data_IF_058185391986
#
_entry.id   IF_058185391986
#
_cell.length_a   1.000
_cell.length_b   1.000
_cell.length_c   1.000
_cell.angle_alpha   90.00
_cell.angle_beta   90.00
_cell.angle_gamma   90.00
#
_symmetry.space_group_name_H-M   'P 1'
#
loop_
_entity.id
_entity.type
_entity.pdbx_description
1 polymer ?
#
# COMPACT_ATOMS: atom_id res chain seq x y z
N UNK A 1 6.17 -13.85 -26.88
CA UNK A 1 6.18 -14.20 -25.33
C UNK A 1 5.34 -13.25 -23.82
N UNK A 2 5.02 -13.46 -23.47
CA UNK A 2 4.79 -12.63 -22.29
C UNK A 2 5.97 -12.56 -20.99
N UNK A 3 6.19 -11.06 -21.16
CA UNK A 3 7.36 -10.86 -20.00
C UNK A 3 6.71 -9.96 -18.68
N UNK A 4 7.43 -10.56 -17.66
CA UNK A 4 7.03 -9.66 -16.11
C UNK A 4 8.41 -9.09 -15.99
N UNK A 5 8.05 -7.42 -15.61
CA UNK A 5 9.02 -6.62 -15.55
C UNK A 5 8.56 -7.10 -13.59
N UNK A 6 9.64 -6.87 -12.73
CA UNK A 6 9.35 -6.45 -11.05
C UNK A 6 9.84 -5.67 -10.77
N UNK A 7 9.45 -4.88 -10.16
CA UNK A 7 10.29 -3.69 -9.55
C UNK A 7 10.45 -3.94 -8.18
N UNK A 8 11.59 -2.86 -7.38
CA UNK A 8 11.79 -3.21 -5.91
C UNK A 8 11.00 -1.64 -5.58
N UNK A 9 11.31 -1.33 -4.03
CA UNK A 9 11.41 -0.76 -3.25
C UNK A 9 9.64 0.11 -2.76
N UNK A 10 9.37 0.97 -3.38
CA UNK A 10 8.49 1.62 -3.61
C UNK A 10 8.10 3.05 -4.55
N UNK A 11 7.02 3.61 -4.60
CA UNK A 11 6.77 4.63 -4.66
C UNK A 11 7.44 6.09 -4.67
N UNK A 12 7.20 6.01 -3.19
CA UNK A 12 7.76 7.21 -2.53
C UNK A 12 9.46 7.18 -1.77
N UNK A 13 9.77 6.00 -2.70
CA UNK A 13 11.35 5.84 -2.20
C UNK A 13 11.69 6.28 -4.24
N UNK A 14 11.06 6.27 -4.74
CA UNK A 14 11.35 6.64 -6.10
C UNK A 14 12.23 7.95 -5.80
N UNK A 15 14.04 7.89 -6.58
CA UNK A 15 14.55 9.27 -6.31
C UNK A 15 14.32 10.68 -7.31
N UNK A 16 12.91 10.85 -8.12
CA UNK A 16 12.55 11.50 -8.62
C UNK A 16 11.36 12.25 -8.19
N UNK A 17 10.99 10.82 -7.80
CA UNK A 17 9.13 11.31 -7.73
C UNK A 17 8.37 10.90 -5.63
N UNK A 18 10.10 10.16 -4.87
CA UNK A 18 9.53 10.12 -3.60
C UNK A 18 10.16 10.97 -2.88
N UNK A 19 10.11 10.81 -1.62
CA UNK A 19 9.98 11.80 -0.48
C UNK A 19 11.63 12.21 -0.11
N UNK A 20 11.92 13.05 -1.52
CA UNK A 20 13.38 13.25 -1.25
C UNK A 20 13.59 14.15 0.22
N UNK A 21 15.02 14.16 0.48
CA UNK A 21 16.03 12.76 0.53
C UNK A 21 16.13 11.96 0.94
N UNK A 22 14.89 11.28 1.62
CA UNK A 22 14.82 10.09 2.02
C UNK A 22 13.91 9.17 0.85
N UNK A 23 15.08 8.97 0.30
CA UNK A 23 14.47 8.01 -1.00
C UNK A 23 16.07 6.63 -1.54
N UNK A 24 15.40 6.38 -2.24
CA UNK A 24 16.74 5.33 -2.84
C UNK A 24 17.45 5.74 -3.91
N UNK A 25 18.13 5.81 -4.31
CA UNK A 25 19.29 5.82 -5.51
C UNK A 25 18.89 5.48 -6.74
N UNK A 26 17.40 5.27 -7.19
CA UNK A 26 16.66 4.48 -8.29
C UNK A 26 15.29 4.61 -8.53
N UNK A 27 15.41 4.57 -9.75
CA UNK A 27 14.02 4.84 -10.14
C UNK A 27 12.96 3.17 -9.81
N UNK A 28 11.82 3.81 -8.89
CA UNK A 28 11.27 2.65 -8.32
C UNK A 28 10.00 2.35 -9.07
N UNK A 29 9.41 3.86 -9.61
CA UNK A 29 8.34 3.77 -10.61
C UNK A 29 7.95 2.80 -11.61
N UNK A 30 6.91 2.73 -12.33
CA UNK A 30 6.85 1.93 -13.69
C UNK A 30 7.55 2.10 -14.75
N UNK A 31 7.78 3.65 -14.85
CA UNK A 31 8.67 4.27 -15.88
C UNK A 31 10.37 3.68 -15.78
N UNK A 32 10.73 3.56 -14.83
CA UNK A 32 11.95 2.50 -14.28
C UNK A 32 12.03 1.57 -14.82
N UNK A 33 11.31 0.68 -15.72
CA UNK A 33 10.82 -0.35 -16.39
C UNK A 33 11.40 0.01 -17.79
N UNK A 34 11.26 1.04 -18.16
CA UNK A 34 11.77 1.47 -19.37
C UNK A 34 12.79 2.42 -19.24
N UNK A 35 13.57 2.92 -18.62
CA UNK A 35 15.13 3.50 -18.92
C UNK A 35 15.90 2.12 -18.30
N UNK A 36 15.79 1.42 -17.26
CA UNK A 36 16.71 0.00 -16.95
C UNK A 36 16.70 -0.87 -17.70
N UNK A 37 15.74 -1.25 -18.89
CA UNK A 37 15.27 -2.49 -19.81
C UNK A 37 15.70 -1.87 -21.32
N UNK A 38 15.63 -0.39 -21.31
CA UNK A 38 16.00 0.27 -22.74
C UNK A 38 14.46 -0.68 -23.55
N UNK A 39 13.34 -0.37 -22.65
CA UNK A 39 12.30 -0.71 -24.01
C UNK A 39 11.47 0.65 -24.33
N UNK A 40 11.14 0.74 -25.35
CA UNK A 40 9.96 2.03 -24.96
C UNK A 40 8.63 1.53 -24.11
N UNK A 41 8.54 3.25 -23.12
CA UNK A 41 6.74 2.70 -22.73
C UNK A 41 5.94 2.26 -23.14
N UNK A 42 5.35 2.58 -24.59
CA UNK A 42 4.58 2.01 -25.03
C UNK A 42 4.39 0.59 -25.54
N UNK A 43 5.78 -0.32 -25.30
CA UNK A 43 5.60 -1.35 -24.74
C UNK A 43 5.02 -2.64 -23.58
N UNK A 44 4.65 -1.49 -22.45
CA UNK A 44 4.02 -2.11 -20.94
C UNK A 44 2.61 -2.19 -21.29
N UNK A 45 2.13 -2.97 -21.94
CA UNK A 45 0.96 -3.42 -21.53
C UNK A 45 0.05 -2.62 -20.54
N UNK A 46 0.69 -3.22 -19.23
CA UNK A 46 -0.03 -3.68 -17.95
C UNK A 46 0.62 -3.03 -16.83
N UNK A 47 0.26 -2.29 -16.13
CA UNK A 47 1.02 -2.24 -15.06
C UNK A 47 0.21 -2.66 -13.31
N UNK A 48 0.86 -3.64 -12.88
CA UNK A 48 0.25 -4.11 -11.17
C UNK A 48 0.91 -3.18 -10.01
N UNK A 49 0.05 -2.45 -9.52
CA UNK A 49 0.49 -1.99 -7.69
C UNK A 49 0.45 -2.84 -7.24
N UNK A 50 1.30 -3.35 -6.10
CA UNK A 50 1.65 -3.69 -4.95
C UNK A 50 1.33 -3.10 -3.89
N UNK A 51 0.23 -3.65 -3.01
CA UNK A 51 0.41 -2.48 -1.47
C UNK A 51 -0.01 -3.48 -0.57
N UNK A 52 0.06 -2.80 0.35
CA UNK A 52 0.11 -4.09 1.77
C UNK A 52 -1.48 -3.60 2.41
N UNK A 53 -2.32 -4.17 3.33
CA UNK A 53 -3.60 -3.62 3.75
C UNK A 53 -2.97 -2.85 4.70
N UNK A 54 -2.06 -2.66 4.90
CA UNK A 54 -1.80 -0.95 6.11
C UNK A 54 -0.53 -0.48 5.57
N UNK A 55 -0.08 0.65 6.14
CA UNK A 55 1.17 1.10 5.61
C UNK A 55 2.48 0.65 6.33
N UNK A 56 3.67 0.70 5.76
CA UNK A 56 5.14 0.53 6.62
C UNK A 56 6.00 1.25 5.78
N UNK A 57 7.01 1.81 6.52
CA UNK A 57 8.14 2.85 6.16
C UNK A 57 9.44 1.84 6.97
N UNK A 58 10.78 1.90 6.26
CA UNK A 58 11.87 1.52 6.41
C UNK A 58 12.78 3.01 6.37
N UNK A 59 13.18 3.39 7.80
CA UNK A 59 13.80 4.55 7.91
C UNK A 59 13.22 5.63 8.41
N UNK A 60 13.97 7.06 7.72
CA UNK A 60 13.88 8.31 8.25
C UNK A 60 12.58 8.38 7.22
N UNK A 61 12.19 10.00 7.38
CA UNK A 61 10.97 10.40 6.17
C UNK A 61 10.05 10.51 6.65
N UNK A 62 8.93 11.77 6.04
CA UNK A 62 7.46 11.69 6.25
C UNK A 62 6.72 10.59 6.45
N UNK A 63 5.61 9.97 7.50
CA UNK A 63 4.87 9.23 7.96
C UNK A 63 3.41 9.06 8.25
N UNK A 64 2.71 9.86 7.77
CA UNK A 64 1.64 10.73 8.25
C UNK A 64 1.06 10.38 9.38
N UNK A 65 1.06 8.93 8.68
CA UNK A 65 -0.09 7.64 8.87
C UNK A 65 0.64 6.53 10.12
N UNK A 66 1.46 7.18 10.49
CA UNK A 66 2.46 6.19 11.64
C UNK A 66 1.83 6.12 12.83
N UNK A 67 1.77 4.68 13.46
CA UNK A 67 1.56 4.81 15.39
C UNK A 67 2.78 4.41 15.56
N UNK A 68 2.42 5.39 16.80
CA UNK A 68 3.55 5.24 18.06
C UNK A 68 2.35 4.98 19.36
N UNK A 69 1.23 3.95 18.98
CA UNK A 69 0.79 3.21 19.85
C UNK A 69 0.84 1.90 20.28
N UNK A 70 -0.47 0.89 20.85
CA UNK A 70 -0.52 -0.57 20.98
C UNK A 70 -0.69 -0.90 19.29
N UNK A 71 -1.48 -0.04 18.87
CA UNK A 71 -1.99 -0.55 17.39
C UNK A 71 -0.86 -0.57 16.17
N UNK A 72 0.09 0.17 16.16
CA UNK A 72 1.23 0.30 15.62
C UNK A 72 2.56 -0.91 16.59
N UNK A 73 2.13 -1.32 17.23
CA UNK A 73 3.03 -2.05 17.56
C UNK A 73 2.27 -3.67 17.73
N UNK A 74 0.96 -3.61 17.11
CA UNK A 74 0.05 -5.04 16.89
C UNK A 74 0.50 -5.60 15.68
N UNK A 75 0.17 -3.98 14.59
CA UNK A 75 0.70 -4.23 13.03
C UNK A 75 2.36 -4.96 12.62
N UNK A 76 3.12 -4.21 13.80
CA UNK A 76 4.53 -4.86 13.78
C UNK A 76 4.67 -6.48 13.71
N UNK A 77 4.05 -6.59 15.11
CA UNK A 77 4.16 -7.79 15.83
C UNK A 77 3.48 -8.95 14.82
N UNK A 78 2.14 -8.65 14.36
CA UNK A 78 1.12 -9.97 13.45
C UNK A 78 2.16 -9.33 12.01
N UNK A 79 2.03 -8.60 11.62
CA UNK A 79 2.65 -8.62 10.25
C UNK A 79 4.37 -8.98 10.33
N UNK A 80 5.19 -9.00 10.94
CA UNK A 80 6.41 -9.53 11.02
C UNK A 80 7.54 -8.51 10.35
N UNK A 81 6.74 -7.22 10.55
CA UNK A 81 7.56 -5.94 10.29
C UNK A 81 8.89 -5.63 10.47
N UNK A 82 9.71 -6.91 10.20
CA UNK A 82 11.49 -6.31 10.45
C UNK A 82 12.15 -6.57 9.65
N UNK A 83 13.13 -5.62 8.96
CA UNK A 83 14.15 -5.97 7.99
C UNK A 83 14.90 -7.47 7.86
N UNK A 84 14.98 -7.72 7.06
CA UNK A 84 14.98 -9.54 6.11
C UNK A 84 16.60 -9.46 6.57
N UNK A 85 17.43 -8.64 6.89
CA UNK A 85 18.91 -8.59 6.93
C UNK A 85 19.34 -8.32 8.48
N UNK A 86 18.55 -7.30 9.39
CA UNK A 86 19.17 -6.23 9.43
C UNK A 86 18.10 -6.88 11.02
N UNK A 87 17.02 -7.43 11.03
CA UNK A 87 16.30 -7.78 12.26
C UNK A 87 15.78 -6.03 12.70
N UNK A 88 15.73 -4.80 11.98
CA UNK A 88 15.23 -3.60 12.34
C UNK A 88 14.18 -3.84 12.26
N UNK A 89 13.34 -3.07 13.41
CA UNK A 89 11.61 -3.09 13.24
C UNK A 89 11.15 -2.03 12.03
N UNK A 90 10.21 -2.25 11.31
CA UNK A 90 9.92 -1.37 10.59
C UNK A 90 9.25 -0.09 11.21
N UNK A 91 8.60 0.91 10.63
CA UNK A 91 7.80 1.31 11.33
C UNK A 91 6.58 1.31 10.45
N UNK A 92 5.19 1.41 11.37
CA UNK A 92 3.56 0.71 10.80
C UNK A 92 2.84 2.17 11.43
N UNK A 93 2.04 1.88 10.51
CA UNK A 93 0.77 3.08 10.13
C UNK A 93 -0.54 2.53 9.40
N UNK A 94 -1.74 2.87 9.77
CA UNK A 94 -2.96 3.03 8.61
C UNK A 94 -2.74 3.22 7.69
N UNK A 95 -3.85 2.42 6.71
CA UNK A 95 -3.37 2.43 5.21
C UNK A 95 -3.57 4.02 4.29
N UNK A 96 -2.74 4.52 3.81
CA UNK A 96 -2.86 5.91 3.50
C UNK A 96 -3.35 5.82 1.82
N UNK A 97 -4.14 6.31 1.97
CA UNK A 97 -5.28 6.16 0.00
C UNK A 97 -4.31 7.48 -0.25
N UNK A 98 -4.21 8.36 0.29
CA UNK A 98 -3.26 9.64 -0.11
C UNK A 98 -2.37 9.36 -1.38
N UNK A 99 -1.32 9.08 -0.32
CA UNK A 99 -0.11 8.07 -1.07
C UNK A 99 -0.57 6.94 -2.36
N UNK A 100 -1.35 6.34 -1.71
CA UNK A 100 -1.79 5.07 -3.06
C UNK A 100 -2.30 5.68 -4.14
N UNK A 101 -3.02 6.36 -3.91
CA UNK A 101 -4.09 7.37 -5.28
C UNK A 101 -2.73 8.21 -6.06
N UNK A 102 -1.71 8.69 -5.45
CA UNK A 102 -0.24 9.29 -6.13
C UNK A 102 0.40 8.15 -6.76
N UNK A 103 0.46 7.06 -6.50
CA UNK A 103 1.35 5.94 -6.74
C UNK A 103 0.93 5.50 -7.25
N UNK A 104 -0.94 4.93 -7.96
CA UNK A 104 -1.86 4.65 -9.05
C UNK A 104 -1.66 5.77 -10.16
N UNK A 105 -1.56 7.24 -9.73
CA UNK A 105 -1.57 8.44 -11.04
C UNK A 105 -0.29 8.13 -11.66
N UNK A 106 0.51 8.03 -10.85
CA UNK A 106 1.94 7.94 -11.34
C UNK A 106 2.56 7.04 -12.07
N UNK A 107 2.18 6.01 -11.50
CA UNK A 107 2.41 4.43 -12.43
C UNK A 107 1.51 4.36 -13.49
N UNK A 108 0.52 4.77 -13.52
CA UNK A 108 -0.16 4.67 -14.37
C UNK A 108 -1.01 3.16 -14.13
N UNK A 109 -1.31 2.66 -12.45
CA UNK A 109 -2.00 1.68 -12.62
C UNK A 109 -3.33 0.78 -12.66
N UNK A 110 -3.17 -0.04 -13.45
CA UNK A 110 -4.51 -0.54 -14.41
C UNK A 110 -5.17 -1.69 -13.14
N UNK A 111 -4.34 -2.44 -12.33
CA UNK A 111 -4.85 -3.14 -11.29
C UNK A 111 -3.99 -2.91 -10.09
N UNK A 112 -4.33 -3.72 -8.56
CA UNK A 112 -3.82 -3.55 -7.72
C UNK A 112 -3.66 -5.09 -6.71
N UNK A 113 -2.43 -5.55 -6.61
CA UNK A 113 -2.64 -6.49 -5.93
C UNK A 113 -2.49 -6.13 -4.06
N UNK A 114 -3.57 -6.35 -3.14
CA UNK A 114 -3.19 -5.89 -2.00
C UNK A 114 -2.60 -6.89 -1.29
N UNK A 115 -2.01 -7.33 -0.50
CA UNK A 115 -1.23 -8.16 0.56
C UNK A 115 -1.40 -7.88 1.99
N UNK A 116 -1.16 -9.09 3.17
CA UNK A 116 -1.30 -8.89 4.10
C UNK A 116 -2.07 -8.46 4.64
N UNK A 117 -3.79 -8.72 4.41
CA UNK A 117 -5.01 -8.80 4.83
C UNK A 117 -5.15 -9.48 6.07
N UNK A 118 -4.66 -10.91 5.88
CA UNK A 118 -4.52 -11.63 7.76
C UNK A 118 -4.20 -10.66 8.59
N UNK A 119 -3.23 -9.70 8.82
CA UNK A 119 -2.30 -8.95 9.25
C UNK A 119 -3.97 -8.46 10.44
N UNK A 120 -4.79 -8.18 9.59
CA UNK A 120 -5.70 -7.30 10.05
C UNK A 120 -7.25 -7.79 10.69
N UNK A 121 -6.86 -9.21 10.50
CA UNK A 121 -7.63 -10.06 11.10
C UNK A 121 -8.31 -9.70 12.78
N UNK A 122 -7.56 -9.57 13.70
CA UNK A 122 -7.11 -9.47 14.70
C UNK A 122 -8.15 -8.04 15.23
N UNK A 123 -8.21 -6.79 14.43
CA UNK A 123 -8.36 -5.69 14.64
C UNK A 123 -10.09 -5.41 14.88
N UNK A 124 -10.28 -4.14 15.71
CA UNK A 124 -11.48 -4.19 16.27
C UNK A 124 -12.05 -2.84 15.12
N UNK A 125 -11.25 -2.13 14.76
CA UNK A 125 -11.95 -1.12 13.76
C UNK A 125 -10.11 -0.91 13.50
N UNK A 126 -10.75 -0.11 11.65
CA UNK A 126 -9.15 -0.38 10.96
C UNK A 126 -9.85 1.43 10.09
N UNK A 127 -8.77 1.93 10.01
CA UNK A 127 -8.62 3.50 9.72
C UNK A 127 -8.46 3.56 8.31
N UNK A 128 -8.71 4.29 7.21
CA UNK A 128 -8.04 4.77 6.27
C UNK A 128 -7.69 6.22 5.97
N UNK A 129 -6.24 6.69 5.78
CA UNK A 129 -5.99 8.08 5.55
C UNK A 129 -6.53 8.55 4.20
N UNK A 130 -7.48 9.31 4.17
CA UNK A 130 -7.45 9.79 2.86
C UNK A 130 -7.84 11.65 2.53
N UNK A 131 -7.05 12.10 3.35
CA UNK A 131 -6.71 13.66 3.28
C UNK A 131 -5.53 13.93 4.66
N UNK A 132 -4.74 14.98 4.24
CA UNK A 132 -3.83 15.69 5.49
C UNK A 132 -4.74 17.33 5.91
N UNK A 133 -4.61 17.42 7.12
CA UNK A 133 -4.79 18.67 7.73
C UNK A 133 -4.16 19.44 8.07
N UNK A 134 -3.83 21.02 7.58
CA UNK A 134 -2.28 21.07 7.54
C UNK A 134 -2.95 22.80 7.64
N UNK A 135 -2.74 23.45 8.39
CA UNK A 135 -2.86 25.09 8.64
C UNK A 135 -4.32 25.62 8.38
N UNK A 136 -4.97 24.61 8.44
CA UNK A 136 -6.91 25.20 8.51
C UNK A 136 -6.87 24.42 7.09
N UNK A 137 -6.59 24.08 5.90
CA UNK A 137 -7.00 23.59 4.80
C UNK A 137 -6.99 22.17 4.97
N UNK A 138 -7.34 21.12 4.33
CA UNK A 138 -7.66 19.69 3.96
C UNK A 138 -6.86 19.25 2.71
N UNK A 139 -5.72 18.75 2.31
CA UNK A 139 -4.91 18.03 1.41
C UNK A 139 -5.22 16.81 0.90
N UNK A 140 -6.12 16.15 0.39
CA UNK A 140 -6.86 15.13 -0.27
C UNK A 140 -5.81 14.32 -1.67
N UNK A 141 -5.27 15.39 -2.06
CA UNK A 141 -4.07 14.87 -3.35
C UNK A 141 -3.13 15.15 -2.51
N UNK A 142 -2.02 13.88 -3.10
CA UNK A 142 -0.34 14.30 -2.25
C UNK A 142 0.48 16.00 -2.42
N UNK A 143 0.87 16.73 -1.20
CA UNK A 143 1.38 17.53 -1.53
C UNK A 143 2.41 17.50 -1.79
N UNK A 144 3.36 18.58 -2.48
CA UNK A 144 5.06 18.37 -2.86
C UNK A 144 5.73 19.21 -1.87
N UNK A 145 5.17 19.84 -1.01
CA UNK A 145 5.54 20.26 0.36
C UNK A 145 5.67 19.08 0.89
N UNK A 146 7.15 18.92 1.44
CA UNK A 146 6.92 17.79 2.22
C UNK A 146 6.78 18.40 4.06
N UNK A 147 6.45 19.30 4.54
CA UNK A 147 5.84 20.00 5.48
C UNK A 147 4.80 19.76 5.98
N UNK A 148 4.20 19.56 4.42
CA UNK A 148 2.82 19.18 4.98
C UNK A 148 2.69 17.82 5.38
N UNK A 149 3.46 16.79 4.51
CA UNK A 149 4.16 15.40 5.14
C UNK A 149 4.02 14.99 6.52
N UNK A 150 5.20 16.05 6.79
CA UNK A 150 5.66 15.40 8.84
C UNK A 150 4.50 16.40 9.27
N UNK A 151 4.24 17.24 9.15
CA UNK A 151 3.21 18.10 10.20
C UNK A 151 1.51 18.34 9.95
N UNK A 152 1.28 17.71 9.12
CA UNK A 152 -0.39 17.13 8.63
C UNK A 152 -1.07 16.35 9.65
N UNK A 153 -2.09 16.46 9.99
CA UNK A 153 -2.94 15.91 10.73
C UNK A 153 -3.63 14.69 9.77
N UNK A 154 -3.29 13.35 9.91
CA UNK A 154 -3.93 12.21 8.61
C UNK A 154 -5.72 12.15 9.11
N UNK A 155 -6.63 12.80 8.08
CA UNK A 155 -8.09 12.50 8.27
C UNK A 155 -8.34 11.51 8.24
N UNK A 156 -9.18 10.58 8.95
CA UNK A 156 -9.41 8.86 8.53
C UNK A 156 -10.65 8.79 8.06
N UNK A 157 -10.87 8.01 7.17
CA UNK A 157 -12.07 7.12 7.10
C UNK A 157 -12.40 5.96 8.24
N UNK A 158 -13.20 5.42 9.52
CA UNK A 158 -13.09 4.03 9.63
C UNK A 158 -13.97 3.31 9.20
N UNK A 159 -13.58 1.83 9.53
CA UNK A 159 -13.99 0.74 9.07
C UNK A 159 -14.13 -0.55 10.35
N UNK A 160 -14.97 -1.28 10.43
CA UNK A 160 -15.15 -1.71 11.25
C UNK A 160 -14.57 -2.70 10.76
N UNK A 161 -13.20 -3.47 11.93
CA UNK A 161 -12.74 -4.95 12.00
C UNK A 161 -13.51 -5.79 11.91
N UNK A 162 -12.92 -7.21 11.12
CA UNK A 162 -14.18 -8.67 11.05
C UNK A 162 -13.59 -9.82 12.45
N UNK A 163 -12.44 -9.53 12.88
CA UNK A 163 -12.12 -10.25 14.09
C UNK A 163 -12.23 -11.99 13.80
N UNK A 164 -12.16 -12.14 12.61
CA UNK A 164 -12.24 -13.81 11.92
C UNK A 164 -10.74 -14.19 11.10
N UNK A 165 -10.44 -14.87 11.27
CA UNK A 165 -9.28 -15.59 10.27
C UNK A 165 -9.73 -15.21 8.90
N UNK A 166 -8.89 -14.52 7.50
CA UNK A 166 -8.89 -14.40 6.22
C UNK A 166 -8.05 -15.04 6.46
N UNK A 167 -7.18 -16.33 5.97
CA UNK A 167 -5.94 -16.99 6.01
C UNK A 167 -6.77 -18.02 5.18
N UNK A 168 -7.91 -18.93 5.43
CA UNK A 168 -8.19 -19.98 4.49
C UNK A 168 -8.82 -19.97 3.45
N UNK A 169 -9.16 -18.79 3.56
CA UNK A 169 -10.04 -18.23 2.14
C UNK A 169 -9.66 -18.65 0.77
N UNK A 170 -10.44 -19.08 -0.23
CA UNK A 170 -10.12 -19.52 -0.92
C UNK A 170 -10.98 -18.43 -2.43
N UNK A 171 -11.59 -17.91 -2.19
CA UNK A 171 -12.08 -17.27 -3.14
C UNK A 171 -12.72 -15.48 -2.41
N UNK A 172 -13.16 -14.89 -2.40
CA UNK A 172 -13.70 -13.57 -2.59
C UNK A 172 -14.78 -13.93 -1.79
N UNK A 173 -15.59 -14.66 -1.94
CA UNK A 173 -16.96 -14.44 -1.13
C UNK A 173 -16.84 -15.63 0.33
N UNK A 174 -15.26 -16.25 0.35
CA UNK A 174 -15.70 -16.85 1.76
C UNK A 174 -14.51 -15.71 2.97
N UNK A 175 -14.17 -14.65 1.93
CA UNK A 175 -13.60 -13.50 3.46
C UNK A 175 -15.26 -13.38 4.33
N UNK A 176 -14.63 -12.67 5.38
CA UNK A 176 -16.02 -12.07 6.12
C UNK A 176 -16.37 -10.71 5.89
N UNK A 177 -17.47 -10.87 5.97
CA UNK A 177 -18.49 -9.59 4.89
C UNK A 177 -17.88 -7.95 5.79
N UNK A 178 -17.29 -8.03 6.88
CA UNK A 178 -16.39 -6.55 7.11
C UNK A 178 -14.95 -6.32 6.34
N UNK A 179 -14.42 -7.95 5.93
CA UNK A 179 -13.37 -7.80 5.15
C UNK A 179 -13.98 -7.20 3.74
N UNK A 180 -14.37 -8.11 3.31
CA UNK A 180 -15.26 -7.62 1.87
C UNK A 180 -15.78 -6.09 1.83
N UNK A 181 -16.22 -5.95 2.69
CA UNK A 181 -16.47 -4.26 2.55
C UNK A 181 -15.32 -3.17 3.08
N UNK A 182 -14.69 -3.98 3.84
CA UNK A 182 -13.09 -2.87 3.47
C UNK A 182 -12.36 -2.95 2.54
N UNK A 183 -12.39 -4.50 1.84
CA UNK A 183 -11.79 -4.23 0.08
C UNK A 183 -12.77 -3.51 -0.87
N UNK A 184 -13.74 -3.72 -0.70
CA UNK A 184 -15.07 -2.59 -1.19
C UNK A 184 -14.73 -0.89 -1.23
N UNK A 185 -14.49 -0.67 0.22
CA UNK A 185 -14.38 0.59 0.57
C UNK A 185 -13.36 1.01 0.28
N UNK A 186 -11.50 0.41 -0.10
CA UNK A 186 -10.31 0.91 -0.66
C UNK A 186 -11.12 0.61 -1.90
N UNK A 187 -11.15 -0.07 -2.96
CA UNK A 187 -10.94 0.09 -4.63
C UNK A 187 -12.06 1.11 -4.32
N UNK A 188 -13.24 1.52 -4.24
CA UNK A 188 -13.80 2.90 -4.29
C UNK A 188 -13.26 4.33 -4.00
N UNK A 189 -12.39 4.15 -2.96
CA UNK A 189 -11.29 5.77 -2.26
C UNK A 189 -10.28 5.12 -3.84
N UNK A 190 -9.63 4.00 -3.86
CA UNK A 190 -8.63 4.43 -4.40
C UNK A 190 -8.94 4.68 -6.08
N UNK A 191 -10.10 3.67 -6.30
CA UNK A 191 -10.88 3.98 -8.30
C UNK A 191 -9.93 2.75 -8.68
N UNK A 192 -9.55 1.95 -8.35
CA UNK A 192 -9.01 1.10 -9.09
C UNK A 192 -8.92 -0.38 -8.35
N UNK A 193 -9.53 -1.72 -9.19
CA UNK A 193 -9.57 -2.94 -8.41
C UNK A 193 -8.76 -3.90 -8.22
N UNK A 194 -8.57 -4.39 -6.75
CA UNK A 194 -7.89 -5.33 -6.44
C UNK A 194 -7.82 -6.67 -7.67
N UNK A 195 -7.09 -6.99 -8.53
CA UNK A 195 -6.60 -8.21 -8.86
C UNK A 195 -6.19 -9.26 -8.16
N UNK A 196 -5.69 -9.57 -6.88
CA UNK A 196 -5.28 -10.26 -6.47
C UNK A 196 -5.68 -9.72 -4.67
N UNK A 197 -5.88 -10.56 -3.80
CA UNK A 197 -6.02 -10.62 -2.28
C UNK A 197 -4.83 -11.07 -1.89
N UNK A 198 -3.89 -11.19 -1.20
CA UNK A 198 -3.02 -12.23 -0.15
C UNK A 198 -3.82 -12.25 1.01
N UNK A 199 -3.84 -13.25 2.00
CA UNK A 199 -4.28 -13.95 3.05
C UNK A 199 -3.61 -14.31 3.98
N UNK A 200 -2.44 -14.33 3.00
CA UNK A 200 -1.13 -15.32 3.73
C UNK A 200 0.35 -15.14 3.20
N UNK A 201 1.30 -15.75 3.47
CA UNK A 201 2.58 -15.59 3.23
C UNK A 201 2.32 -17.12 2.15
N UNK A 202 1.76 -17.65 2.46
CA UNK A 202 1.81 -19.10 0.99
C UNK A 202 1.62 -18.65 0.23
N UNK A 203 1.46 -19.28 -1.36
CA UNK A 203 1.47 -18.88 -2.82
C UNK A 203 -0.16 -19.40 -2.78
N UNK A 204 -0.42 -20.15 -1.92
CA UNK A 204 -2.00 -20.60 -2.35
C UNK A 204 -2.79 -19.66 -1.17
N UNK A 205 -2.32 -19.43 -0.49
CA UNK A 205 -3.26 -18.21 0.46
C UNK A 205 -3.06 -16.50 -0.45
N UNK A 206 -3.78 -16.83 -1.93
CA UNK A 206 -3.99 -15.52 -2.68
C UNK A 206 -5.23 -15.80 -3.35
N UNK A 207 -5.91 -15.78 -3.02
CA UNK A 207 -7.41 -14.59 -3.77
C UNK A 207 -7.23 -14.51 -5.05
N UNK A 208 -7.60 -14.87 -6.54
CA UNK A 208 -7.63 -14.03 -7.65
C UNK A 208 -8.67 -13.79 -8.04
N UNK A 209 -9.06 -12.64 -8.20
CA UNK A 209 -10.19 -12.10 -8.97
C UNK A 209 -10.10 -11.72 -10.31
N UNK A 210 -8.86 -12.07 -11.20
CA UNK A 210 -8.93 -11.67 -12.13
C UNK A 210 -7.28 -12.27 -13.19
N UNK A 211 -7.23 -12.17 -14.20
CA UNK A 211 -5.82 -12.56 -14.92
C UNK A 211 -4.57 -11.30 -15.06
N UNK A 212 -3.65 -11.37 -14.76
CA UNK A 212 -2.38 -10.99 -15.22
C UNK A 212 -2.11 -10.28 -16.64
N UNK A 213 -2.41 -11.39 -17.52
CA UNK A 213 -2.51 -11.65 -18.96
C UNK A 213 -3.74 -12.18 -19.52
#
# INVERSE_FOLDING_TARGET
KKVLCEGAQGTMLDVDHGTYPFVTSSNSTSGGASTGLGIPPTQIDRVVGVIKAYTTRVGEGPFPTELHDEYGEKLRKEGHEFGSTTGRPRRCGWFDAVVARYAISLNGIDAMAITKLDVLDRFDTLKVCTGYKYKGNTFKEMPADLDILENGEPVYTDFEGWNQSTVEAENFDQLPDKAKFYIDGLQNILGVGFLMISTGPARNQTIRQGTLF
#
